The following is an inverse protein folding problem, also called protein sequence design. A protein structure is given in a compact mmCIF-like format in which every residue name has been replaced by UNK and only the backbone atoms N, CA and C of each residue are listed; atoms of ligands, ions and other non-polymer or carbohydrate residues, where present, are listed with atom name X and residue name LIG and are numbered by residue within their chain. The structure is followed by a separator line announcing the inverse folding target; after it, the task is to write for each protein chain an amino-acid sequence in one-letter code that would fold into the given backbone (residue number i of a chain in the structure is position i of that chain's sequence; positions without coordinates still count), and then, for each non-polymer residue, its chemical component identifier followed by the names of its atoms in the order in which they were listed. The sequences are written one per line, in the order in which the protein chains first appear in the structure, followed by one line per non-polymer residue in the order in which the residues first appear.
data_IF_516439432416
#
_entry.id   IF_516439432416
#
_cell.length_a   1.000
_cell.length_b   1.000
_cell.length_c   1.000
_cell.angle_alpha   90.00
_cell.angle_beta   90.00
_cell.angle_gamma   90.00
#
_symmetry.space_group_name_H-M   'P 1'
#
loop_
_entity.id
_entity.type
_entity.pdbx_description
1 polymer ?
#
# COMPACT_ATOMS: atom_id res chain seq x y z
N UNK A 1 97.43 33.79 11.39
CA UNK A 1 96.93 33.65 12.94
C UNK A 1 96.30 32.72 13.07
N UNK A 2 96.32 31.64 14.00
CA UNK A 2 96.53 31.80 15.40
C UNK A 2 94.44 32.36 16.24
N UNK A 3 93.84 31.64 16.40
CA UNK A 3 93.35 30.82 16.75
C UNK A 3 91.98 29.57 16.60
N UNK A 4 92.39 28.17 16.56
CA UNK A 4 91.84 27.12 18.12
C UNK A 4 90.95 27.65 18.64
N UNK A 5 90.16 26.98 19.37
CA UNK A 5 89.71 25.19 19.34
C UNK A 5 88.46 24.64 19.64
N UNK A 6 87.97 23.86 19.41
CA UNK A 6 87.91 22.55 18.91
C UNK A 6 86.88 21.66 19.37
N UNK A 7 86.65 20.40 18.83
CA UNK A 7 85.37 18.79 19.69
C UNK A 7 84.18 18.73 19.30
N UNK A 8 83.44 17.80 19.01
CA UNK A 8 83.73 16.45 18.98
C UNK A 8 82.39 15.65 18.39
N UNK A 9 82.79 14.27 17.60
CA UNK A 9 81.82 13.52 17.92
C UNK A 9 80.92 13.41 16.17
N UNK A 10 81.15 12.12 15.05
CA UNK A 10 80.85 10.99 15.42
C UNK A 10 79.51 11.43 14.52
N UNK A 11 78.38 10.19 13.75
CA UNK A 11 79.39 9.08 12.72
C UNK A 11 78.13 9.11 11.90
N UNK A 12 78.90 8.09 10.65
CA UNK A 12 77.83 6.95 9.52
C UNK A 12 76.49 7.59 8.94
N UNK A 13 76.47 7.61 7.62
CA UNK A 13 75.46 7.29 7.12
C UNK A 13 74.69 5.99 7.31
N UNK A 14 73.36 6.14 7.72
CA UNK A 14 72.38 4.83 7.87
C UNK A 14 71.59 4.58 6.34
N UNK A 15 71.96 3.18 6.38
CA UNK A 15 71.27 2.63 5.02
C UNK A 15 69.82 2.28 5.38
N UNK A 16 68.54 2.95 4.70
CA UNK A 16 67.70 2.23 4.81
C UNK A 16 67.41 0.66 4.02
N UNK A 17 67.24 -0.16 5.61
CA UNK A 17 66.87 -1.47 5.16
C UNK A 17 64.88 -1.83 4.99
N UNK A 18 65.07 -2.37 3.74
CA UNK A 18 63.47 -2.10 3.90
C UNK A 18 62.85 -3.47 4.40
N UNK A 19 62.74 -3.36 5.73
CA UNK A 19 61.86 -4.51 6.35
C UNK A 19 60.67 -4.82 5.58
N UNK A 20 60.07 -5.61 4.45
CA UNK A 20 58.63 -5.85 4.29
C UNK A 20 58.06 -6.54 5.27
N UNK A 21 56.73 -6.31 5.66
CA UNK A 21 56.20 -6.91 6.47
C UNK A 21 54.83 -7.79 5.76
N UNK A 22 55.31 -8.85 5.98
CA UNK A 22 53.88 -9.99 5.16
C UNK A 22 53.04 -10.38 6.66
N UNK A 23 52.48 -9.27 6.18
CA UNK A 23 51.08 -8.75 6.77
C UNK A 23 50.28 -10.66 6.07
N UNK A 24 50.17 -11.21 7.07
CA UNK A 24 49.82 -12.66 6.10
C UNK A 24 48.46 -12.72 7.17
N UNK A 25 47.38 -11.41 6.35
CA UNK A 25 45.76 -11.87 6.56
C UNK A 25 45.45 -12.98 6.16
N UNK A 26 45.32 -14.04 7.07
CA UNK A 26 44.59 -15.21 6.69
C UNK A 26 43.01 -15.31 7.30
N UNK A 27 42.95 -14.76 6.34
CA UNK A 27 41.47 -14.53 6.19
C UNK A 27 40.84 -15.94 6.09
N UNK A 28 40.26 -16.48 7.18
CA UNK A 28 39.35 -18.18 7.42
C UNK A 28 37.95 -18.41 5.87
N UNK A 29 38.55 -19.38 5.74
CA UNK A 29 37.49 -19.69 4.14
C UNK A 29 36.44 -20.24 4.88
N UNK A 30 35.61 -19.08 4.98
CA UNK A 30 34.57 -19.63 5.71
C UNK A 30 33.01 -19.60 4.13
N UNK A 31 31.94 -20.34 4.77
CA UNK A 31 31.14 -20.19 3.55
C UNK A 31 30.19 -19.46 4.46
N UNK A 32 29.76 -18.57 3.34
CA UNK A 32 28.63 -17.63 3.72
C UNK A 32 27.65 -17.30 2.20
N UNK A 33 26.41 -17.40 2.69
CA UNK A 33 25.02 -17.01 2.21
C UNK A 33 25.34 -15.59 1.34
N UNK A 34 25.30 -15.38 0.68
CA UNK A 34 25.61 -14.10 -0.64
C UNK A 34 23.92 -13.43 -0.87
N UNK A 35 22.94 -14.47 -1.03
CA UNK A 35 21.42 -13.55 -0.71
C UNK A 35 21.02 -12.86 -0.13
N UNK A 36 20.63 -11.18 -0.04
CA UNK A 36 20.33 -10.35 1.02
C UNK A 36 19.80 -10.77 1.93
N UNK A 37 20.17 -10.27 3.17
CA UNK A 37 19.88 -10.85 4.38
C UNK A 37 18.25 -10.78 4.91
N UNK A 38 17.69 -9.45 4.05
CA UNK A 38 16.12 -9.27 3.74
C UNK A 38 15.69 -9.11 2.34
N UNK A 39 14.91 -9.80 2.36
CA UNK A 39 14.30 -9.86 1.17
C UNK A 39 12.78 -9.53 0.48
N UNK A 40 11.95 -8.48 0.51
CA UNK A 40 10.64 -7.66 0.59
C UNK A 40 9.83 -8.55 -0.52
N UNK A 41 8.58 -9.45 -0.21
CA UNK A 41 7.95 -9.72 -1.44
C UNK A 41 6.33 -9.18 -0.86
N UNK A 42 5.32 -8.69 -1.78
CA UNK A 42 4.26 -8.13 -2.03
C UNK A 42 2.90 -8.43 -2.04
N UNK A 43 2.28 -9.25 -1.54
CA UNK A 43 0.76 -9.61 -1.21
C UNK A 43 -0.38 -8.33 -2.17
N UNK A 44 -0.29 -8.81 -2.99
CA UNK A 44 -1.81 -8.56 -3.83
C UNK A 44 -1.92 -9.16 -5.02
N UNK A 45 -3.36 -8.57 -5.40
CA UNK A 45 -3.98 -9.63 -6.28
C UNK A 45 -3.19 -10.12 -7.59
N UNK A 46 -2.72 -9.22 -8.12
CA UNK A 46 -1.09 -9.41 -9.40
C UNK A 46 -0.24 -10.72 -9.43
N UNK A 47 0.04 -10.73 -7.96
CA UNK A 47 0.91 -12.00 -7.45
C UNK A 47 0.38 -13.30 -7.06
N UNK A 48 1.14 -14.20 -7.76
CA UNK A 48 0.38 -15.11 -8.01
C UNK A 48 1.53 -16.33 -7.19
N UNK A 49 2.43 -16.37 -7.90
CA UNK A 49 3.64 -17.28 -7.62
C UNK A 49 5.08 -16.24 -7.76
N UNK A 50 6.35 -16.26 -6.56
CA UNK A 50 7.62 -16.09 -7.10
C UNK A 50 8.28 -16.90 -6.74
N UNK A 51 9.45 -17.26 -7.72
CA UNK A 51 10.47 -18.05 -7.37
C UNK A 51 11.67 -17.20 -6.86
N UNK A 52 12.75 -17.58 -6.08
CA UNK A 52 14.23 -16.91 -5.29
C UNK A 52 15.17 -17.89 -5.03
N UNK A 53 16.46 -17.31 -5.83
CA UNK A 53 17.54 -18.47 -5.33
C UNK A 53 18.16 -17.83 -4.28
N UNK A 54 19.27 -18.75 -4.08
CA UNK A 54 20.05 -18.93 -2.72
C UNK A 54 21.13 -19.25 -2.98
N UNK A 55 22.42 -18.80 -2.70
CA UNK A 55 23.53 -18.82 -3.42
C UNK A 55 25.34 -18.55 -2.12
N UNK A 56 25.68 -19.38 -1.87
CA UNK A 56 27.09 -19.63 -1.28
C UNK A 56 28.09 -19.32 -1.60
N UNK A 57 28.94 -18.43 -1.16
CA UNK A 57 30.21 -18.12 -1.61
C UNK A 57 31.82 -18.46 -0.36
N UNK A 58 32.32 -18.72 -1.12
CA UNK A 58 33.71 -18.83 -0.10
C UNK A 58 34.76 -17.53 -0.57
N UNK A 59 35.85 -17.44 0.88
CA UNK A 59 36.73 -16.39 -0.04
C UNK A 59 37.95 -16.80 -0.61
N UNK A 60 38.17 -18.30 -0.76
CA UNK A 60 39.36 -19.41 -1.33
C UNK A 60 39.18 -20.18 -2.11
N UNK A 61 39.17 -20.66 -3.26
CA UNK A 61 38.76 -21.99 -4.21
C UNK A 61 39.43 -23.03 -2.88
N UNK A 62 38.92 -24.20 -3.53
CA UNK A 62 38.87 -25.64 -2.68
C UNK A 62 39.58 -26.60 -3.85
N UNK A 63 40.01 -27.58 -3.14
CA UNK A 63 40.23 -28.69 -3.66
C UNK A 63 38.97 -30.07 -3.89
N UNK A 64 38.35 -29.67 -2.99
CA UNK A 64 36.79 -30.51 -3.58
C UNK A 64 35.84 -29.78 -3.32
N UNK A 65 34.61 -29.87 -4.08
CA UNK A 65 33.47 -29.94 -3.85
C UNK A 65 32.95 -28.87 -2.44
N UNK A 66 32.22 -28.40 -2.07
CA UNK A 66 31.33 -28.23 -1.06
C UNK A 66 29.81 -27.86 -1.41
N UNK A 67 28.93 -28.67 -0.70
CA UNK A 67 28.05 -28.27 -0.02
C UNK A 67 27.17 -27.33 0.40
N UNK A 68 26.33 -26.87 0.25
CA UNK A 68 25.50 -26.01 1.43
C UNK A 68 24.48 -26.53 1.43
N UNK A 69 23.50 -26.70 2.23
CA UNK A 69 22.43 -27.31 2.56
C UNK A 69 21.35 -26.01 3.25
N UNK A 70 20.29 -25.70 2.67
CA UNK A 70 19.59 -24.58 2.77
C UNK A 70 18.35 -25.30 3.34
N UNK A 71 17.12 -25.03 4.39
CA UNK A 71 16.50 -25.43 4.98
C UNK A 71 15.27 -23.90 6.23
N UNK A 72 14.49 -23.99 6.12
CA UNK A 72 13.52 -23.49 6.69
C UNK A 72 14.08 -23.45 8.14
N UNK A 73 14.55 -22.19 9.01
CA UNK A 73 15.03 -21.82 10.23
C UNK A 73 13.57 -21.83 11.63
N UNK A 74 12.94 -22.08 11.60
CA UNK A 74 11.62 -21.56 12.12
C UNK A 74 11.58 -20.75 13.92
N UNK A 75 12.90 -21.07 14.13
CA UNK A 75 13.43 -20.61 15.25
C UNK A 75 14.10 -18.92 15.11
N UNK A 76 14.28 -18.94 14.36
CA UNK A 76 14.41 -17.18 13.98
C UNK A 76 13.33 -16.34 13.84
N UNK A 77 12.26 -16.41 13.54
CA UNK A 77 11.07 -15.66 13.73
C UNK A 77 10.92 -14.78 14.71
N UNK A 78 11.16 -14.81 16.32
CA UNK A 78 11.23 -14.07 16.84
C UNK A 78 12.69 -13.48 16.86
N UNK A 79 13.69 -13.84 16.31
CA UNK A 79 14.95 -13.02 16.44
C UNK A 79 14.62 -12.08 14.90
N UNK A 80 14.39 -11.99 14.42
CA UNK A 80 13.46 -11.27 12.80
C UNK A 80 12.85 -10.21 13.47
N UNK A 81 11.31 -10.42 14.31
CA UNK A 81 10.91 -9.64 14.92
C UNK A 81 11.92 -8.43 15.85
N UNK A 82 12.45 -9.70 16.91
CA UNK A 82 13.66 -8.99 17.82
C UNK A 82 14.47 -7.25 17.34
N UNK A 83 14.68 -7.92 16.24
CA UNK A 83 15.90 -7.26 15.13
C UNK A 83 15.09 -6.03 14.59
N UNK A 84 14.16 -6.08 13.48
CA UNK A 84 13.53 -5.10 13.10
C UNK A 84 12.14 -4.55 13.44
N UNK A 85 11.92 -4.84 14.66
CA UNK A 85 10.85 -4.52 15.20
C UNK A 85 9.50 -4.34 14.24
N UNK A 86 9.37 -5.70 14.02
CA UNK A 86 7.96 -6.57 13.55
C UNK A 86 7.04 -7.19 14.26
N UNK A 87 6.40 -7.27 14.05
CA UNK A 87 5.42 -8.93 14.38
C UNK A 87 4.57 -9.22 13.38
N UNK A 88 5.75 -10.27 12.65
CA UNK A 88 5.70 -11.17 11.27
C UNK A 88 5.47 -12.66 12.63
N UNK A 89 4.50 -13.32 11.75
CA UNK A 89 4.28 -14.71 11.96
C UNK A 89 5.27 -15.89 10.67
N UNK A 90 5.15 -16.94 11.41
CA UNK A 90 5.88 -17.68 9.69
C UNK A 90 5.29 -17.82 8.74
N UNK A 91 5.55 -17.82 7.39
CA UNK A 91 5.19 -18.37 6.59
C UNK A 91 4.13 -19.74 6.37
N UNK A 92 2.95 -19.92 6.26
CA UNK A 92 2.32 -21.02 5.75
C UNK A 92 3.58 -22.27 4.70
N UNK A 93 3.15 -23.43 5.61
CA UNK A 93 3.42 -24.59 4.68
C UNK A 93 3.52 -24.46 3.16
N UNK A 94 1.98 -24.62 2.95
CA UNK A 94 1.39 -24.52 1.79
C UNK A 94 2.13 -23.80 0.65
N UNK A 95 2.54 -22.51 1.25
CA UNK A 95 2.67 -21.15 0.83
C UNK A 95 4.35 -21.44 -0.20
N UNK A 96 4.97 -22.37 0.24
CA UNK A 96 5.91 -22.61 -0.34
C UNK A 96 6.92 -24.35 -0.31
N UNK A 97 7.74 -24.14 -1.85
CA UNK A 97 8.42 -25.50 -1.44
C UNK A 97 10.12 -25.09 -2.05
N UNK A 98 11.24 -25.59 -1.50
CA UNK A 98 12.30 -25.97 -2.29
C UNK A 98 12.34 -27.12 -3.85
N UNK A 99 12.83 -26.36 -4.57
CA UNK A 99 13.15 -26.85 -6.17
C UNK A 99 14.09 -27.32 -6.11
N UNK A 100 15.03 -26.83 -5.47
CA UNK A 100 16.82 -27.11 -5.03
C UNK A 100 16.96 -26.65 -3.85
N UNK A 101 17.35 -27.47 -2.70
CA UNK A 101 17.40 -27.21 -1.28
C UNK A 101 18.95 -27.39 -0.88
N UNK A 102 19.88 -27.48 -2.10
CA UNK A 102 21.32 -27.48 -1.96
C UNK A 102 22.28 -26.83 -3.10
N UNK A 103 22.92 -26.12 -2.91
CA UNK A 103 23.87 -25.25 -3.50
C UNK A 103 25.76 -25.56 -3.34
N UNK A 104 26.07 -25.98 -4.03
CA UNK A 104 27.32 -26.96 -4.58
C UNK A 104 28.26 -25.82 -5.37
N UNK A 105 29.26 -25.36 -4.66
CA UNK A 105 30.30 -24.77 -5.44
C UNK A 105 31.46 -26.17 -6.18
N UNK A 106 31.21 -25.90 -7.08
CA UNK A 106 32.80 -27.16 -8.06
C UNK A 106 33.86 -27.23 -7.62
N UNK A 107 34.84 -27.72 -7.96
CA UNK A 107 36.15 -27.78 -7.35
C UNK A 107 37.27 -26.82 -8.24
N UNK A 108 37.80 -26.19 -7.64
CA UNK A 108 38.88 -24.86 -8.12
C UNK A 108 37.52 -23.56 -8.33
N UNK A 109 36.25 -23.21 -7.86
CA UNK A 109 35.21 -21.96 -7.91
C UNK A 109 35.42 -21.82 -6.57
N UNK A 110 34.95 -20.51 -6.44
CA UNK A 110 34.36 -19.79 -5.23
C UNK A 110 32.90 -19.51 -5.01
N UNK A 111 32.02 -20.09 -5.63
CA UNK A 111 30.45 -19.18 -5.99
C UNK A 111 30.29 -20.23 -6.23
N UNK A 112 28.52 -21.06 -5.65
CA UNK A 112 27.84 -21.73 -5.80
C UNK A 112 26.63 -22.05 -7.48
N UNK A 113 26.56 -23.54 -7.78
CA UNK A 113 24.57 -23.27 -8.23
C UNK A 113 23.85 -22.32 -7.38
N UNK A 114 23.04 -22.28 -7.85
CA UNK A 114 21.43 -21.60 -7.22
C UNK A 114 20.84 -23.27 -6.30
N UNK A 115 20.77 -22.54 -4.92
CA UNK A 115 19.46 -23.61 -4.27
C UNK A 115 18.00 -22.25 -4.85
N UNK A 116 17.12 -22.95 -4.85
CA UNK A 116 16.01 -22.77 -5.53
C UNK A 116 14.63 -22.92 -4.47
N UNK A 117 14.06 -22.02 -4.22
CA UNK A 117 12.86 -21.67 -3.75
C UNK A 117 11.83 -21.01 -4.20
N UNK A 118 10.15 -21.63 -4.22
CA UNK A 118 9.36 -21.53 -4.74
C UNK A 118 8.32 -20.72 -4.34
N UNK A 119 7.49 -19.45 -3.98
CA UNK A 119 6.41 -19.77 -3.39
C UNK A 119 4.98 -19.09 -4.19
N UNK A 120 4.20 -19.52 -3.34
CA UNK A 120 2.73 -20.06 -4.07
C UNK A 120 1.66 -19.38 -3.21
N UNK A 121 0.51 -19.17 -4.13
CA UNK A 121 -0.72 -18.34 -3.72
C UNK A 121 -0.67 -17.34 -3.14
N UNK A 122 0.45 -16.61 -2.93
CA UNK A 122 0.91 -14.76 -2.75
C UNK A 122 -0.20 -14.42 -2.58
N UNK A 123 -1.16 -14.13 -3.80
CA UNK A 123 -2.41 -13.51 -3.50
C UNK A 123 -3.47 -13.78 -2.36
N UNK A 124 -3.04 -14.81 -1.96
CA UNK A 124 -3.86 -15.80 -1.45
C UNK A 124 -4.04 -15.75 0.57
N UNK A 125 -2.53 -14.80 0.80
CA UNK A 125 -2.36 -14.74 2.03
C UNK A 125 -3.05 -13.84 2.85
N UNK A 126 -3.18 -13.63 3.67
CA UNK A 126 -3.77 -12.19 4.42
C UNK A 126 -3.30 -10.73 4.49
N UNK A 127 -3.61 -9.63 3.81
CA UNK A 127 -2.98 -8.92 3.64
C UNK A 127 -2.27 -8.06 4.93
N UNK A 128 -3.31 -8.12 5.84
CA UNK A 128 -2.85 -7.57 7.03
C UNK A 128 -2.20 -7.94 7.81
N UNK A 129 -1.72 -9.17 7.74
CA UNK A 129 -0.68 -9.84 8.37
C UNK A 129 0.77 -9.66 7.63
N UNK A 130 1.74 -9.52 8.85
CA UNK A 130 3.53 -9.56 7.76
C UNK A 130 3.71 -11.41 8.09
N UNK A 131 4.04 -11.80 7.02
CA UNK A 131 4.60 -13.34 7.48
C UNK A 131 6.03 -12.93 7.13
N UNK A 132 7.06 -14.13 7.73
CA UNK A 132 8.14 -14.06 7.33
C UNK A 132 8.90 -15.57 7.30
N UNK A 133 9.45 -16.18 6.38
CA UNK A 133 10.38 -17.14 6.55
C UNK A 133 12.16 -16.81 6.43
N UNK A 134 12.42 -17.46 7.64
CA UNK A 134 14.32 -17.15 7.58
C UNK A 134 14.35 -18.91 6.77
N UNK A 135 15.09 -18.62 6.22
CA UNK A 135 16.15 -19.80 5.38
C UNK A 135 17.12 -19.43 5.60
N UNK A 136 18.25 -20.49 6.21
CA UNK A 136 18.93 -20.72 6.86
C UNK A 136 19.86 -21.82 5.89
N UNK A 137 21.49 -21.60 5.91
CA UNK A 137 22.22 -22.55 5.41
C UNK A 137 22.26 -23.06 6.63
N UNK A 138 21.65 -24.29 7.01
CA UNK A 138 21.96 -25.70 8.07
C UNK A 138 23.37 -26.40 8.31
N UNK A 139 24.01 -26.62 7.17
CA UNK A 139 24.35 -27.57 7.15
C UNK A 139 25.02 -27.34 5.97
N UNK A 140 27.05 -27.77 5.89
CA UNK A 140 27.79 -27.07 5.00
C UNK A 140 28.83 -28.28 4.70
N UNK A 141 30.39 -28.63 3.75
CA UNK A 141 31.71 -29.51 3.91
C UNK A 141 32.20 -28.12 4.59
N UNK A 142 32.13 -26.79 5.07
CA UNK A 142 32.91 -25.69 5.48
C UNK A 142 32.53 -25.20 6.72
N UNK A 143 33.05 -24.49 7.45
CA UNK A 143 32.67 -23.42 8.57
C UNK A 143 32.23 -22.60 7.70
N UNK A 144 31.11 -21.78 8.46
CA UNK A 144 30.02 -21.03 8.42
C UNK A 144 29.99 -19.56 8.98
N UNK A 145 29.97 -18.59 8.13
CA UNK A 145 30.41 -17.25 8.53
C UNK A 145 29.01 -17.21 9.33
N UNK A 146 28.85 -17.39 10.96
CA UNK A 146 27.54 -17.14 11.48
C UNK A 146 26.54 -15.84 11.12
N UNK A 147 27.50 -14.76 11.16
CA UNK A 147 26.39 -13.39 10.50
C UNK A 147 25.75 -13.58 8.99
N UNK A 148 25.91 -13.91 8.45
CA UNK A 148 26.01 -14.37 6.94
C UNK A 148 25.36 -16.04 6.39
N UNK A 149 24.29 -16.47 7.42
CA UNK A 149 24.25 -18.00 7.01
C UNK A 149 22.58 -17.40 6.83
N UNK A 150 21.83 -16.80 6.35
CA UNK A 150 20.19 -16.38 6.81
C UNK A 150 19.49 -15.54 5.66
N UNK A 151 18.87 -15.90 5.03
CA UNK A 151 17.61 -14.77 4.16
C UNK A 151 16.42 -15.16 4.75
N UNK A 152 16.00 -13.70 5.57
CA UNK A 152 14.62 -13.67 5.66
C UNK A 152 13.80 -13.10 4.11
N UNK A 153 12.95 -13.62 3.94
CA UNK A 153 11.13 -13.59 3.25
C UNK A 153 10.51 -13.06 3.83
N UNK A 154 10.14 -11.61 3.45
CA UNK A 154 9.40 -10.79 3.95
C UNK A 154 8.02 -10.43 2.78
N UNK A 155 6.67 -11.24 3.68
CA UNK A 155 6.14 -10.90 3.04
C UNK A 155 5.02 -9.97 3.46
N UNK A 156 4.63 -9.07 2.96
CA UNK A 156 3.30 -7.85 3.91
C UNK A 156 2.37 -7.28 2.28
N UNK A 157 1.55 -7.04 3.00
CA UNK A 157 0.01 -6.27 2.29
C UNK A 157 0.97 -4.80 1.15
N UNK A 158 0.80 -4.89 -0.09
CA UNK A 158 1.36 -4.18 -0.48
C UNK A 158 0.41 -2.90 -0.53
N UNK A 159 0.82 -1.63 -0.38
CA UNK A 159 0.10 -0.38 -1.13
C UNK A 159 -0.62 -0.98 -2.10
N UNK A 160 -2.47 -0.45 -2.22
CA UNK A 160 -3.22 -0.19 -3.67
C UNK A 160 -3.23 0.97 -3.85
N UNK A 161 -3.37 2.08 -2.97
CA UNK A 161 -3.04 3.44 -2.91
C UNK A 161 -2.50 3.36 -2.58
N UNK A 162 -1.53 4.84 -3.36
CA UNK A 162 0.02 5.06 -3.35
C UNK A 162 -0.10 6.77 -3.08
N UNK A 163 -1.02 7.56 -4.00
CA UNK A 163 -1.41 8.82 -4.02
C UNK A 163 -2.78 9.04 -3.90
N UNK A 164 -3.64 10.18 -3.19
CA UNK A 164 -4.40 10.64 -2.98
C UNK A 164 -4.77 11.91 -3.25
N UNK A 165 -5.80 12.39 -3.53
CA UNK A 165 -5.65 14.17 -4.00
C UNK A 165 -6.46 14.50 -2.70
N UNK A 166 -5.52 15.90 -2.27
CA UNK A 166 -6.22 16.73 -1.45
C UNK A 166 -7.15 17.21 -1.95
N UNK A 167 -8.55 18.11 -1.46
CA UNK A 167 -9.47 18.48 -1.95
C UNK A 167 -10.10 20.12 -1.45
N UNK A 168 -9.73 20.06 -0.49
CA UNK A 168 -9.81 21.16 0.45
C UNK A 168 -10.11 22.31 -0.30
N UNK A 169 -11.26 22.69 0.27
CA UNK A 169 -11.68 24.47 -0.63
C UNK A 169 -11.36 24.25 -2.51
N UNK A 170 -11.74 22.74 -2.98
CA UNK A 170 -11.37 22.63 -4.23
C UNK A 170 -12.99 21.91 -4.78
N UNK A 171 -13.48 22.31 -5.98
CA UNK A 171 -14.62 21.40 -6.31
C UNK A 171 -14.51 20.41 -7.06
N UNK A 172 -14.98 19.50 -7.84
CA UNK A 172 -14.99 18.72 -9.38
C UNK A 172 -16.46 18.90 -9.96
N UNK A 173 -16.19 19.36 -10.95
CA UNK A 173 -17.71 18.92 -12.12
C UNK A 173 -16.69 18.04 -13.23
N UNK A 174 -17.86 16.91 -13.37
CA UNK A 174 -18.00 15.80 -14.55
C UNK A 174 -18.34 16.44 -16.01
N UNK A 175 -17.14 16.39 -16.36
CA UNK A 175 -16.83 16.85 -18.38
C UNK A 175 -17.61 15.52 -19.34
N UNK A 176 -18.86 15.79 -19.08
CA UNK A 176 -19.67 14.46 -19.25
C UNK A 176 -19.10 14.57 -20.94
N UNK A 177 -18.97 12.83 -21.36
CA UNK A 177 -18.96 12.62 -22.60
C UNK A 177 -20.10 11.34 -23.07
N UNK A 178 -20.50 10.83 -21.94
CA UNK A 178 -21.82 9.71 -21.43
C UNK A 178 -22.33 10.30 -20.60
N UNK A 179 -23.29 10.76 -20.05
CA UNK A 179 -23.99 11.63 -19.17
C UNK A 179 -25.60 10.77 -19.04
N UNK A 180 -25.62 9.99 -19.83
CA UNK A 180 -26.82 9.03 -20.18
C UNK A 180 -27.14 7.67 -18.76
N UNK A 181 -25.67 7.14 -18.69
CA UNK A 181 -25.88 6.09 -17.95
C UNK A 181 -26.04 6.59 -16.29
N UNK A 182 -25.76 7.93 -16.17
CA UNK A 182 -26.33 8.29 -15.09
C UNK A 182 -27.91 8.88 -14.79
N UNK A 183 -28.41 8.96 -15.23
CA UNK A 183 -29.69 9.31 -15.59
C UNK A 183 -30.89 8.28 -15.81
N UNK A 184 -32.08 8.54 -14.71
CA UNK A 184 -33.05 7.81 -14.72
C UNK A 184 -32.32 6.05 -13.74
N UNK A 185 -31.72 6.04 -12.92
CA UNK A 185 -31.20 5.39 -12.03
C UNK A 185 -32.26 4.77 -11.14
N UNK A 186 -33.37 3.80 -11.10
CA UNK A 186 -33.91 3.20 -10.83
C UNK A 186 -33.20 2.47 -9.22
N UNK A 187 -31.97 1.98 -9.86
CA UNK A 187 -30.76 1.12 -9.15
C UNK A 187 -29.61 1.78 -8.75
N UNK A 188 -29.19 2.07 -7.91
CA UNK A 188 -28.03 2.71 -7.87
C UNK A 188 -26.88 2.30 -6.56
N UNK A 189 -25.51 2.50 -6.80
CA UNK A 189 -24.58 2.12 -5.81
C UNK A 189 -23.64 3.52 -5.54
N UNK A 190 -23.36 4.65 -4.77
CA UNK A 190 -22.47 5.19 -4.95
C UNK A 190 -21.34 5.30 -3.73
N UNK A 191 -20.19 5.40 -3.87
CA UNK A 191 -18.73 5.29 -3.23
C UNK A 191 -17.88 5.97 -3.24
N UNK A 192 -17.15 6.28 -2.07
CA UNK A 192 -15.86 7.40 -1.96
C UNK A 192 -14.98 6.37 -0.81
N UNK A 193 -13.82 7.30 -0.73
CA UNK A 193 -13.01 6.60 0.15
C UNK A 193 -12.23 8.42 0.43
N UNK A 194 -12.49 8.53 1.50
CA UNK A 194 -12.34 9.95 2.50
C UNK A 194 -11.68 9.95 3.50
N UNK A 195 -10.53 10.47 3.89
CA UNK A 195 -9.85 11.42 5.23
C UNK A 195 -10.31 12.82 5.21
N UNK A 196 -11.14 12.92 6.92
CA UNK A 196 -11.78 14.67 6.43
C UNK A 196 -10.98 15.16 8.08
N UNK A 197 -10.48 15.77 7.52
CA UNK A 197 -9.39 16.78 8.94
C UNK A 197 -10.02 17.37 9.92
N UNK A 198 -11.22 17.83 9.51
CA UNK A 198 -12.22 18.20 10.60
C UNK A 198 -13.63 18.22 9.25
N UNK A 199 -15.14 18.71 10.62
CA UNK A 199 -15.79 18.94 10.26
C UNK A 199 -16.26 20.16 10.87
N UNK A 200 -15.72 21.26 10.48
CA UNK A 200 -16.07 22.87 11.19
C UNK A 200 -15.88 23.91 9.96
N UNK A 201 -15.79 24.04 8.66
CA UNK A 201 -15.40 24.60 7.87
C UNK A 201 -16.86 25.43 7.57
N UNK A 202 -18.08 24.47 8.05
CA UNK A 202 -19.52 25.05 7.74
C UNK A 202 -20.21 23.76 8.25
N UNK A 203 -21.87 23.77 7.92
CA UNK A 203 -22.63 23.20 8.42
C UNK A 203 -22.66 21.88 7.96
N UNK A 204 -22.12 21.90 6.54
CA UNK A 204 -21.91 20.86 5.40
C UNK A 204 -20.69 20.49 4.79
N UNK A 205 -20.12 19.31 4.97
CA UNK A 205 -19.37 18.92 4.04
C UNK A 205 -19.04 17.89 2.88
N UNK A 206 -19.69 18.28 1.47
CA UNK A 206 -19.90 17.34 0.30
C UNK A 206 -19.16 16.28 0.05
N UNK A 207 -20.18 14.92 -0.36
CA UNK A 207 -18.99 14.04 -0.96
C UNK A 207 -19.24 14.67 -2.59
N UNK A 208 -20.59 13.84 -2.82
CA UNK A 208 -20.88 13.55 -3.96
C UNK A 208 -22.64 14.16 -4.22
N UNK A 209 -22.94 14.38 -5.45
CA UNK A 209 -24.47 14.54 -6.07
C UNK A 209 -24.78 15.65 -6.38
N UNK A 210 -25.83 16.13 -6.31
CA UNK A 210 -27.19 17.21 -6.60
C UNK A 210 -27.39 18.26 -5.45
N UNK A 211 -27.40 19.06 -5.05
CA UNK A 211 -27.78 19.96 -3.90
C UNK A 211 -29.52 20.06 -4.32
N UNK A 212 -30.47 19.80 -3.60
CA UNK A 212 -31.58 20.01 -3.97
C UNK A 212 -32.36 18.72 -4.76
N UNK A 213 -31.82 17.91 -5.54
CA UNK A 213 -32.12 16.67 -5.65
C UNK A 213 -31.88 15.44 -4.99
N UNK A 214 -30.74 14.93 -5.21
CA UNK A 214 -30.14 13.69 -4.36
C UNK A 214 -28.30 14.27 -4.25
N UNK A 215 -27.81 14.68 -2.66
CA UNK A 215 -26.83 14.52 -2.54
C UNK A 215 -26.37 13.92 -1.05
N UNK A 216 -25.46 13.37 -1.38
CA UNK A 216 -24.38 12.48 -0.45
C UNK A 216 -23.78 13.14 0.13
N UNK A 217 -23.92 13.79 1.36
CA UNK A 217 -23.02 14.79 2.48
C UNK A 217 -22.74 14.54 4.17
N UNK A 218 -21.95 15.04 4.51
CA UNK A 218 -22.11 14.99 5.80
C UNK A 218 -22.28 16.20 6.89
N UNK A 219 -23.42 16.59 7.87
CA UNK A 219 -23.54 17.61 8.52
C UNK A 219 -24.97 17.90 7.96
N UNK A 220 -25.41 19.10 8.85
CA UNK A 220 -26.47 20.15 8.17
C UNK A 220 -26.97 20.50 9.22
N UNK A 221 -27.09 22.12 9.35
CA UNK A 221 -27.48 23.02 10.29
C UNK A 221 -28.21 22.62 11.29
N UNK A 222 -28.94 21.40 11.66
CA UNK A 222 -29.76 21.11 12.99
C UNK A 222 -29.30 19.35 12.92
N UNK A 223 -28.00 18.92 11.97
CA UNK A 223 -27.99 17.43 12.02
C UNK A 223 -26.60 17.23 13.14
N UNK A 224 -25.69 16.60 13.29
CA UNK A 224 -24.69 16.03 13.75
C UNK A 224 -23.55 15.97 12.73
N UNK A 225 -22.75 17.15 12.63
CA UNK A 225 -21.60 18.07 11.52
C UNK A 225 -21.04 16.77 11.04
N UNK A 226 -20.52 16.09 11.93
CA UNK A 226 -20.25 14.36 11.66
C UNK A 226 -20.81 13.55 10.88
N UNK A 227 -21.71 13.31 10.88
CA UNK A 227 -22.51 12.35 10.50
C UNK A 227 -23.24 12.22 8.89
N UNK A 228 -23.38 10.97 8.27
CA UNK A 228 -23.42 11.20 6.91
C UNK A 228 -24.93 11.59 6.65
N UNK A 229 -25.46 12.01 5.65
CA UNK A 229 -27.09 12.60 5.11
C UNK A 229 -26.92 12.31 3.91
N UNK A 230 -27.60 11.61 3.36
CA UNK A 230 -28.51 11.58 1.80
C UNK A 230 -29.55 12.97 1.85
N UNK A 231 -29.21 13.98 1.44
CA UNK A 231 -30.14 14.93 1.16
C UNK A 231 -30.91 15.21 0.06
N UNK A 232 -32.25 14.73 -0.08
CA UNK A 232 -32.79 14.43 -1.55
C UNK A 232 -34.32 15.74 -1.85
N UNK A 233 -34.44 16.00 -2.90
CA UNK A 233 -35.70 16.78 -3.08
C UNK A 233 -37.23 16.17 -2.00
N UNK A 234 -37.40 15.53 -1.99
CA UNK A 234 -38.22 14.52 -1.28
C UNK A 234 -37.84 14.14 0.03
N UNK A 235 -37.46 14.38 0.87
CA UNK A 235 -36.51 14.02 2.27
C UNK A 235 -35.45 13.53 2.22
N UNK A 236 -34.86 13.44 3.49
CA UNK A 236 -33.71 13.40 3.95
C UNK A 236 -33.15 12.27 4.73
N UNK A 237 -32.51 11.32 5.08
CA UNK A 237 -32.26 10.26 5.19
C UNK A 237 -30.75 10.02 5.38
N UNK A 238 -30.20 9.20 6.71
CA UNK A 238 -30.60 9.05 7.86
C UNK A 238 -31.25 9.98 8.47
N UNK A 239 -31.72 9.63 9.86
CA UNK A 239 -32.24 10.75 11.32
C UNK A 239 -30.86 11.05 11.70
N UNK A 240 -31.00 12.13 12.91
CA UNK A 240 -30.09 12.21 13.51
C UNK A 240 -29.89 11.34 14.49
N UNK A 241 -28.60 11.05 14.21
CA UNK A 241 -27.98 10.29 15.78
C UNK A 241 -26.60 10.52 15.79
N UNK A 242 -26.10 11.36 17.11
CA UNK A 242 -24.90 11.03 17.74
C UNK A 242 -23.76 10.08 17.70
N UNK A 243 -24.32 8.73 17.95
CA UNK A 243 -23.61 7.86 17.66
C UNK A 243 -22.88 7.27 16.20
N UNK A 244 -23.75 8.05 14.98
CA UNK A 244 -23.15 7.43 13.84
C UNK A 244 -22.45 8.33 13.48
N UNK A 245 -21.45 9.42 14.07
CA UNK A 245 -20.64 10.03 13.80
C UNK A 245 -19.33 9.97 12.74
N UNK A 246 -18.77 10.30 12.09
CA UNK A 246 -17.61 9.94 11.54
C UNK A 246 -16.41 10.30 12.40
N UNK A 247 -15.13 9.69 11.94
CA UNK A 247 -13.36 9.82 12.70
C UNK A 247 -13.05 11.30 12.12
N UNK A 248 -12.31 11.94 12.51
CA UNK A 248 -11.44 13.08 11.60
C UNK A 248 -10.12 12.30 11.62
N UNK A 249 -8.87 12.69 10.07
CA UNK A 249 -7.79 12.04 9.99
C UNK A 249 -7.45 10.58 9.56
N UNK A 250 -8.61 9.79 9.73
CA UNK A 250 -8.45 8.46 9.91
C UNK A 250 -9.33 8.59 8.56
N UNK A 251 -9.19 7.02 7.55
CA UNK A 251 -9.49 6.92 6.23
C UNK A 251 -10.73 6.16 6.58
N UNK A 252 -12.22 6.80 5.97
CA UNK A 252 -13.47 5.85 5.66
C UNK A 252 -14.10 5.49 4.57
N UNK A 253 -14.29 4.39 4.27
CA UNK A 253 -14.95 4.23 2.70
C UNK A 253 -16.41 4.73 3.21
N UNK A 254 -17.13 5.01 2.43
CA UNK A 254 -18.17 5.37 2.64
C UNK A 254 -18.79 5.02 1.24
N UNK A 255 -20.54 4.12 1.71
CA UNK A 255 -21.48 3.62 0.13
C UNK A 255 -22.93 3.94 0.93
N UNK A 256 -23.58 4.12 -0.58
CA UNK A 256 -24.56 4.41 -0.17
C UNK A 256 -25.19 3.62 -1.21
N UNK A 257 -26.22 2.78 -1.02
CA UNK A 257 -27.14 1.97 -2.07
C UNK A 257 -28.68 2.32 -2.32
N UNK A 258 -29.26 2.31 -3.60
CA UNK A 258 -30.64 2.97 -3.59
C UNK A 258 -31.50 1.95 -4.69
N UNK A 259 -32.52 1.21 -3.99
CA UNK A 259 -33.59 0.46 -4.77
C UNK A 259 -34.82 1.24 -4.91
N UNK A 260 -35.28 2.00 -6.05
CA UNK A 260 -36.66 2.98 -6.47
C UNK A 260 -37.06 3.40 -4.85
N UNK A 261 -36.38 3.75 -4.31
CA UNK A 261 -36.29 4.86 -2.88
C UNK A 261 -36.34 4.15 -1.64
N UNK A 262 -35.37 2.48 -1.48
CA UNK A 262 -35.18 2.49 -0.16
C UNK A 262 -33.72 2.76 -0.47
N UNK A 263 -33.30 2.80 1.04
CA UNK A 263 -31.84 3.43 0.99
C UNK A 263 -30.63 3.00 2.59
N UNK A 264 -29.57 2.34 1.92
CA UNK A 264 -28.68 1.53 2.95
C UNK A 264 -27.49 2.79 2.88
N UNK A 265 -26.51 3.08 3.82
CA UNK A 265 -25.92 3.54 3.94
C UNK A 265 -24.84 2.55 4.78
N UNK A 266 -23.54 2.66 4.30
CA UNK A 266 -22.29 1.45 4.63
C UNK A 266 -21.76 2.58 5.14
N UNK A 267 -20.51 2.00 6.44
CA UNK A 267 -19.45 2.38 6.63
C UNK A 267 -17.91 1.41 7.13
N UNK A 268 -17.21 1.90 6.41
CA UNK A 268 -15.89 0.79 6.34
C UNK A 268 -16.72 -0.69 6.07
N UNK A 269 -17.42 -0.56 4.85
CA UNK A 269 -17.68 -2.33 4.90
C UNK A 269 -18.89 -2.57 5.60
N UNK A 270 -19.63 -1.69 6.41
CA UNK A 270 -20.45 -2.06 7.67
C UNK A 270 -21.80 -1.49 7.74
N UNK A 271 -23.42 -1.82 7.18
CA UNK A 271 -24.21 -0.98 7.31
C UNK A 271 -24.11 -0.58 8.89
N UNK A 272 -24.37 0.94 8.44
CA UNK A 272 -24.95 1.80 9.07
C UNK A 272 -26.24 2.22 9.54
N UNK A 273 -26.93 2.31 8.24
CA UNK A 273 -28.11 2.83 8.35
C UNK A 273 -29.34 2.06 7.11
N UNK A 274 -30.60 1.80 7.86
CA UNK A 274 -30.99 1.48 6.57
C UNK A 274 -32.80 2.48 6.62
N UNK A 275 -32.88 2.23 5.59
CA UNK A 275 -34.67 2.94 5.49
C UNK A 275 -35.18 3.52 3.67
N UNK A 276 -35.28 5.07 3.90
CA UNK A 276 -36.12 4.90 2.62
C UNK A 276 -36.30 6.51 2.73
N UNK A 277 -36.54 6.98 1.23
CA UNK A 277 -36.53 8.60 0.46
C UNK A 277 -37.83 8.29 -0.65
N UNK A 278 -38.07 9.74 -0.63
CA UNK A 278 -39.57 9.63 -1.56
C UNK A 278 -39.37 9.75 -2.84
N UNK A 279 -38.13 9.40 -3.46
CA UNK A 279 -37.77 9.21 -4.63
C UNK A 279 -37.61 7.67 -5.31
N UNK A 280 -38.16 7.92 -6.60
CA UNK A 280 -38.30 6.26 -7.44
C UNK A 280 -36.72 5.87 -8.04
N UNK A 281 -36.17 7.69 -8.71
CA UNK A 281 -35.23 7.16 -9.74
C UNK A 281 -33.90 8.62 -9.11
N UNK A 282 -32.60 8.67 -9.39
CA UNK A 282 -31.53 8.91 -9.23
C UNK A 282 -31.21 10.02 -10.63
N UNK A 283 -31.09 11.20 -10.64
CA UNK A 283 -30.31 11.55 -12.16
C UNK A 283 -29.36 12.80 -11.48
N UNK A 284 -28.46 11.75 -11.93
CA UNK A 284 -27.08 12.55 -11.98
C UNK A 284 -26.18 13.28 -13.14
N UNK A 285 -26.80 12.64 -14.24
CA UNK A 285 -26.04 12.98 -15.76
C UNK A 285 -26.41 14.55 -16.17
N UNK A 286 -25.83 15.77 -15.00
CA UNK A 286 -26.14 16.49 -15.26
C UNK A 286 -25.09 17.85 -14.89
N UNK A 287 -24.88 18.96 -15.58
CA UNK A 287 -23.51 19.91 -15.26
C UNK A 287 -23.67 20.60 -13.48
N UNK A 288 -24.95 19.89 -13.26
CA UNK A 288 -24.88 20.49 -10.99
C UNK A 288 -24.28 19.23 -10.62
N UNK A 289 -23.75 18.56 -11.01
CA UNK A 289 -23.42 16.99 -10.28
C UNK A 289 -21.97 18.18 -9.74
N UNK A 290 -21.44 17.34 -8.71
CA UNK A 290 -19.86 18.12 -8.10
C UNK A 290 -19.91 16.71 -6.99
N UNK A 291 -18.47 16.62 -6.97
CA UNK A 291 -17.82 16.06 -5.75
C UNK A 291 -17.41 17.11 -5.32
N UNK A 292 -17.26 17.32 -3.69
CA UNK A 292 -15.93 17.74 -2.59
C UNK A 292 -16.73 19.03 -2.25
N UNK A 293 -18.12 19.29 -3.16
CA UNK A 293 -18.60 20.47 -2.64
C UNK A 293 -19.86 20.49 -3.35
N UNK A 294 -20.99 21.75 -2.39
CA UNK A 294 -22.06 21.74 -3.42
C UNK A 294 -22.45 23.43 -2.88
N UNK A 295 -22.98 24.15 -3.76
CA UNK A 295 -23.80 25.38 -3.72
C UNK A 295 -22.74 26.58 -3.08
N UNK A 296 -22.59 26.27 -1.71
CA UNK A 296 -21.58 27.39 -1.04
C UNK A 296 -20.24 27.50 -0.80
N UNK A 297 -19.19 28.15 -1.06
CA UNK A 297 -18.01 28.17 -0.57
C UNK A 297 -17.88 27.35 0.22
N UNK A 298 -18.49 27.74 1.28
CA UNK A 298 -18.32 27.16 3.12
C UNK A 298 -18.77 25.43 3.35
N UNK A 299 -19.32 25.04 2.16
CA UNK A 299 -19.78 23.20 2.21
C UNK A 299 -18.93 22.41 1.50
N UNK A 300 -17.42 22.39 1.37
CA UNK A 300 -16.29 21.72 1.21
C UNK A 300 -16.29 20.59 2.16
N UNK A 301 -15.74 19.41 1.42
CA UNK A 301 -14.90 18.32 2.55
C UNK A 301 -13.42 18.84 2.50
N UNK A 302 -13.51 19.29 3.84
CA UNK A 302 -12.35 19.24 4.11
C UNK A 302 -11.10 17.91 4.84
N UNK A 303 -10.56 18.26 3.32
CA UNK A 303 -9.88 16.90 3.67
C UNK A 303 -9.26 16.20 2.18
N UNK A 304 -9.04 14.78 1.86
CA UNK A 304 -9.32 13.85 1.09
C UNK A 304 -9.64 13.12 0.56
N UNK A 305 -9.95 12.89 -0.75
CA UNK A 305 -10.71 11.98 -1.48
C UNK A 305 -10.37 11.08 -2.33
N UNK A 306 -10.75 9.55 -1.96
CA UNK A 306 -9.66 8.59 -3.80
C UNK A 306 -11.32 7.60 -3.94
N UNK A 307 -11.22 7.22 -4.88
CA UNK A 307 -12.02 5.29 -5.21
C UNK A 307 -13.74 5.95 -5.18
N UNK A 308 -13.76 7.48 -5.72
CA UNK A 308 -15.05 8.11 -6.57
C UNK A 308 -15.79 6.87 -7.48
N UNK A 309 -16.83 6.03 -6.85
CA UNK A 309 -17.72 5.00 -8.06
C UNK A 309 -18.36 5.40 -7.89
N UNK A 310 -19.56 4.96 -9.10
CA UNK A 310 -20.93 5.37 -9.06
C UNK A 310 -21.27 4.29 -9.79
N UNK A 311 -22.35 3.17 -10.00
CA UNK A 311 -22.94 1.73 -10.32
C UNK A 311 -24.63 2.09 -10.50
N UNK A 312 -25.07 1.32 -11.42
CA UNK A 312 -26.13 1.27 -11.79
C UNK A 312 -26.90 0.33 -11.53
N UNK A 313 -26.21 -0.33 -10.78
CA UNK A 313 -27.07 -1.42 -9.50
C UNK A 313 -26.63 -1.13 -8.01
N UNK A 314 -27.76 -2.19 -7.45
CA UNK A 314 -27.81 -2.03 -5.98
C UNK A 314 -26.42 -3.33 -5.82
N UNK A 315 -24.94 -2.78 -4.98
CA UNK A 315 -23.96 -3.69 -4.38
C UNK A 315 -24.51 -4.40 -3.04
N UNK A 316 -23.91 -5.45 -3.06
CA UNK A 316 -24.24 -6.37 -1.52
C UNK A 316 -22.96 -5.95 -0.52
N UNK A 317 -23.19 -5.73 0.70
CA UNK A 317 -22.39 -5.27 1.75
C UNK A 317 -20.95 -6.33 1.30
N UNK A 318 -20.83 -7.43 0.92
CA UNK A 318 -19.86 -8.08 1.25
C UNK A 318 -19.14 -7.44 -0.31
N UNK A 319 -19.85 -7.16 -1.69
CA UNK A 319 -18.77 -6.37 -2.83
C UNK A 319 -18.35 -5.11 -2.30
N UNK A 320 -19.68 -4.43 -1.38
CA UNK A 320 -18.86 -3.47 -1.08
C UNK A 320 -17.63 -3.25 -0.41
N UNK A 321 -17.98 -4.31 0.93
CA UNK A 321 -16.29 -4.16 1.94
C UNK A 321 -15.24 -5.19 1.71
N UNK A 322 -15.67 -5.79 0.43
CA UNK A 322 -14.13 -6.65 0.07
C UNK A 322 -13.58 -5.30 -1.42
N UNK A 323 -13.86 -4.50 -1.62
CA UNK A 323 -13.53 -3.73 -2.53
C UNK A 323 -13.29 -2.38 -2.42
N UNK A 324 -13.12 -2.05 -0.98
CA UNK A 324 -12.95 -0.24 -0.37
C UNK A 324 -12.05 0.07 -1.85
N UNK A 325 -10.73 -0.46 -1.98
CA UNK A 325 -9.40 0.37 -2.23
C UNK A 325 -9.05 -0.10 -3.87
N UNK A 326 -9.82 -0.61 -4.86
CA UNK A 326 -10.06 -0.81 -5.93
C UNK A 326 -11.55 -1.78 -6.17
N UNK A 327 -11.24 -1.42 -7.82
CA UNK A 327 -12.14 -2.52 -8.87
C UNK A 327 -11.74 -3.08 -10.09
N UNK A 328 -11.94 -3.90 -10.73
CA UNK A 328 -11.85 -3.87 -12.18
C UNK A 328 -12.43 -2.65 -13.02
N UNK A 329 -12.16 -1.36 -13.70
CA UNK A 329 -12.80 -0.80 -14.38
C UNK A 329 -13.91 -1.35 -15.28
N UNK A 330 -14.02 -2.63 -15.48
CA UNK A 330 -14.70 -3.03 -16.34
C UNK A 330 -16.07 -3.86 -15.89
N UNK A 331 -16.03 -3.67 -14.39
CA UNK A 331 -16.92 -4.52 -13.37
C UNK A 331 -18.01 -4.58 -14.61
N UNK A 332 -19.01 -5.07 -14.32
CA UNK A 332 -20.28 -5.27 -14.56
C UNK A 332 -21.31 -4.21 -13.37
N UNK A 333 -21.68 -2.94 -14.30
CA UNK A 333 -22.70 -2.28 -13.91
C UNK A 333 -22.42 -1.15 -13.04
N UNK A 334 -20.59 -0.52 -13.43
CA UNK A 334 -20.10 0.39 -13.21
C UNK A 334 -19.97 1.42 -14.34
N UNK A 335 -20.20 2.28 -14.01
CA UNK A 335 -20.73 3.64 -14.94
C UNK A 335 -20.27 5.20 -14.58
N UNK A 336 -19.40 5.49 -13.87
CA UNK A 336 -17.89 6.19 -13.61
C UNK A 336 -17.09 5.64 -12.46
N UNK A 337 -15.72 6.07 -12.56
CA UNK A 337 -15.08 5.82 -11.38
C UNK A 337 -13.83 6.74 -11.62
N UNK A 338 -13.71 7.34 -11.05
CA UNK A 338 -12.66 8.70 -10.51
C UNK A 338 -11.69 8.15 -8.97
N UNK A 339 -10.50 7.45 -9.69
CA UNK A 339 -9.47 6.55 -8.32
C UNK A 339 -9.15 7.83 -7.91
N UNK A 340 -8.56 9.36 -7.96
CA UNK A 340 -7.57 10.16 -7.63
C UNK A 340 -6.61 9.43 -7.20
N UNK A 341 -5.57 8.83 -8.39
CA UNK A 341 -4.48 7.98 -8.08
C UNK A 341 -3.08 8.65 -9.42
N UNK A 342 -3.91 10.10 -9.57
CA UNK A 342 -2.64 10.70 -11.23
C UNK A 342 -2.02 11.57 -10.60
N UNK A 343 -1.62 12.23 -11.22
CA UNK A 343 0.34 12.50 -11.07
C UNK A 343 0.47 14.56 -11.49
N UNK A 344 -0.98 15.35 -11.82
CA UNK A 344 -0.69 16.08 -11.61
C UNK A 344 -1.75 17.26 -12.02
N UNK A 345 -2.10 18.04 -12.02
CA UNK A 345 -3.41 18.98 -12.72
C UNK A 345 -4.52 18.96 -12.27
N UNK A 346 -5.19 19.66 -13.03
CA UNK A 346 -6.66 19.53 -12.40
C UNK A 346 -8.01 18.86 -12.81
N UNK A 347 -7.50 17.33 -13.62
CA UNK A 347 -8.24 16.46 -14.50
C UNK A 347 -8.12 15.21 -13.71
N UNK A 348 -9.17 14.18 -13.75
CA UNK A 348 -9.23 13.19 -12.54
C UNK A 348 -10.16 12.06 -13.84
N UNK A 349 -9.21 11.27 -14.25
CA UNK A 349 -10.08 10.56 -15.43
C UNK A 349 -11.12 9.47 -15.07
N UNK A 350 -11.94 9.75 -15.43
CA UNK A 350 -13.01 8.36 -15.46
C UNK A 350 -12.46 6.78 -16.02
N UNK A 351 -12.48 5.91 -15.46
CA UNK A 351 -11.70 4.71 -15.94
C UNK A 351 -12.70 3.66 -16.17
N UNK A 352 -14.09 3.82 -16.55
CA UNK A 352 -14.71 3.15 -16.97
C UNK A 352 -14.68 3.76 -18.58
N UNK A 353 -15.34 2.95 -19.59
CA UNK A 353 -15.62 2.94 -21.15
C UNK A 353 -16.53 4.13 -21.39
N UNK A 354 -16.95 5.17 -20.16
CA UNK A 354 -17.37 6.05 -20.35
C UNK A 354 -16.98 7.27 -20.23
N UNK A 355 -15.72 7.30 -19.97
CA UNK A 355 -14.80 8.85 -20.09
C UNK A 355 -15.15 9.93 -19.73
N UNK A 356 -16.54 10.08 -18.43
CA UNK A 356 -16.74 10.59 -17.94
C UNK A 356 -15.61 11.50 -16.92
N UNK A 357 -15.00 12.45 -17.84
CA UNK A 357 -13.87 12.68 -16.17
C UNK A 357 -14.23 13.94 -15.83
N UNK A 358 -13.55 13.98 -14.29
CA UNK A 358 -13.72 15.24 -13.67
C UNK A 358 -12.92 16.27 -13.94
N UNK A 359 -13.43 17.43 -13.83
CA UNK A 359 -12.57 18.71 -14.00
C UNK A 359 -12.53 19.44 -12.46
N UNK A 360 -11.23 19.71 -11.75
CA UNK A 360 -11.41 20.85 -10.44
C UNK A 360 -11.10 22.58 -11.06
N UNK A 361 -11.68 22.77 -10.08
CA UNK A 361 -11.58 24.25 -10.16
C UNK A 361 -10.60 24.94 -10.31
N UNK A 362 -9.48 24.53 -9.38
CA UNK A 362 -8.02 24.60 -9.02
C UNK A 362 -7.52 23.22 -9.65
N UNK A 363 -5.70 23.51 -9.83
CA UNK A 363 -5.17 22.11 -9.53
C UNK A 363 -4.96 21.36 -8.19
N UNK A 364 -4.97 20.02 -8.28
CA UNK A 364 -5.00 19.50 -7.42
C UNK A 364 -3.78 19.29 -6.87
N UNK A 365 -3.79 19.42 -5.16
CA UNK A 365 -2.60 18.97 -4.52
C UNK A 365 -3.07 17.39 -4.03
N UNK A 366 -1.65 16.65 -4.47
CA UNK A 366 -1.41 15.04 -4.39
C UNK A 366 -0.65 15.03 -2.98
N UNK A 367 -1.24 14.06 -2.48
CA UNK A 367 -0.77 13.60 -0.98
C UNK A 367 0.25 11.81 -1.47
N UNK A 368 1.47 11.38 -1.32
CA UNK A 368 1.29 10.27 -0.84
C UNK A 368 1.33 9.76 0.39
N UNK A 369 0.48 8.30 0.21
CA UNK A 369 0.04 7.47 0.93
C UNK A 369 0.22 5.69 0.88
N UNK A 370 0.01 4.91 1.77
CA UNK A 370 0.10 3.72 1.97
C UNK A 370 -1.07 3.12 2.03
N UNK A 371 -2.07 2.48 1.44
CA UNK A 371 -3.50 2.23 1.72
C UNK A 371 -3.51 0.74 1.33
N UNK A 372 -4.41 -0.01 2.34
CA UNK A 372 -4.52 0.11 3.79
C UNK A 372 -3.30 0.61 4.24
N UNK A 373 -3.99 1.52 5.32
CA UNK A 373 -2.58 1.88 6.30
C UNK A 373 -2.21 0.79 7.25
N UNK A 374 -1.32 0.20 7.56
CA UNK A 374 -0.61 -0.88 8.28
C UNK A 374 -1.31 -0.55 9.59
N UNK A 375 -1.63 -1.74 10.29
CA UNK A 375 -1.92 -1.52 11.57
C UNK A 375 -0.99 -1.08 12.42
N UNK A 376 -1.10 -0.33 13.70
CA UNK A 376 -0.32 0.75 14.65
C UNK A 376 -0.24 0.01 15.96
#
# INVERSE_FOLDING_TARGET
MKYINKNLILALLSLLIITGCSTDDSYDNKGYNVSGILQNLLIKPSVENETRTLEAKIAKPVATSISFKYAVDESLVNVFNEIYSEEAILLPKEHYEFEIDEAIIKVGMVESSSAIINFKDIKGLDREVAYVLPVSIISADIELLHSQKTTYFVFKGAALINVVADIEKNYLQPKWNNSAVLNNLSQMTAEALINARDFSNGEISTIMGIEGDFLIRIGDANFERNQIQIATSNGNFPDRDSSKGLPTKEWVHIAMTFDKGAVNVYVNGKLQSEGSVGKSSVNWGSSNFYVGYSYNAERYLSGYISECRIWNKVRTQEEIANSVYGVEPTSEGLVAYWKFDDDGGNIVKDHTENGNDLTAANDLVWKAVSLPEAQK
#
